data_IF_418843676781
#
_entry.id   IF_418843676781
#
_cell.length_a   1.000
_cell.length_b   1.000
_cell.length_c   1.000
_cell.angle_alpha   90.00
_cell.angle_beta   90.00
_cell.angle_gamma   90.00
#
_symmetry.space_group_name_H-M   'P 1'
#
loop_
_entity.id
_entity.type
_entity.pdbx_description
1 polymer ?
#
# COMPACT_ATOMS: atom_id res chain seq x y z
N UNK A 1 -35.32 29.43 -27.85
CA UNK A 1 -34.17 29.01 -27.08
C UNK A 1 -33.20 27.56 -27.60
N UNK A 2 -32.13 27.84 -28.17
CA UNK A 2 -31.25 26.76 -28.92
C UNK A 2 -30.42 26.11 -27.81
N UNK A 3 -30.55 24.47 -27.79
CA UNK A 3 -30.31 23.22 -27.26
C UNK A 3 -28.78 23.91 -27.16
N UNK A 4 -28.27 24.11 -27.69
CA UNK A 4 -26.63 24.34 -27.48
C UNK A 4 -26.25 25.33 -26.09
N UNK A 5 -27.40 26.59 -26.11
CA UNK A 5 -27.42 27.44 -24.55
C UNK A 5 -27.71 26.43 -23.06
N UNK A 6 -28.82 25.20 -23.18
CA UNK A 6 -28.80 25.07 -22.54
C UNK A 6 -27.83 24.19 -22.00
N UNK A 7 -26.86 23.62 -22.88
CA UNK A 7 -26.21 22.43 -22.88
C UNK A 7 -24.69 23.43 -22.20
N UNK A 8 -24.65 24.37 -22.90
CA UNK A 8 -23.33 25.79 -22.72
C UNK A 8 -23.76 25.63 -20.78
N UNK A 9 -24.84 26.25 -20.44
CA UNK A 9 -24.87 26.46 -19.10
C UNK A 9 -25.08 25.54 -18.21
N UNK A 10 -24.75 24.35 -18.53
CA UNK A 10 -24.56 22.80 -17.46
C UNK A 10 -23.78 22.89 -17.61
N UNK A 11 -22.40 22.78 -18.15
CA UNK A 11 -20.86 23.06 -18.72
C UNK A 11 -20.05 23.65 -17.44
N UNK A 12 -20.63 24.84 -17.30
CA UNK A 12 -19.86 25.91 -16.80
C UNK A 12 -20.26 26.25 -15.06
N UNK A 13 -19.19 25.35 -14.14
CA UNK A 13 -19.64 25.49 -12.87
C UNK A 13 -19.41 26.93 -12.31
N UNK A 14 -20.34 27.31 -11.79
CA UNK A 14 -20.33 28.87 -11.68
C UNK A 14 -20.80 29.20 -10.35
N UNK A 15 -21.44 28.40 -9.35
CA UNK A 15 -21.85 28.26 -8.40
C UNK A 15 -21.56 26.99 -7.31
N UNK A 16 -21.70 27.56 -6.05
CA UNK A 16 -21.47 26.53 -5.01
C UNK A 16 -22.76 25.47 -4.79
N UNK A 17 -23.48 25.75 -5.70
CA UNK A 17 -24.51 24.59 -5.70
C UNK A 17 -24.16 23.52 -6.72
N UNK A 18 -23.56 24.04 -7.30
CA UNK A 18 -23.26 23.12 -8.58
C UNK A 18 -22.20 22.03 -7.75
N UNK A 19 -20.98 22.72 -7.25
CA UNK A 19 -20.07 22.00 -6.40
C UNK A 19 -20.73 20.78 -5.65
N UNK A 20 -21.29 21.51 -4.79
CA UNK A 20 -22.57 20.54 -3.93
C UNK A 20 -23.12 19.40 -4.63
N UNK A 21 -23.62 19.99 -5.77
CA UNK A 21 -24.76 18.88 -6.43
C UNK A 21 -23.05 17.61 -6.81
N UNK A 22 -22.35 18.00 -7.44
CA UNK A 22 -21.28 17.40 -7.86
C UNK A 22 -20.32 15.96 -6.70
N UNK A 23 -20.47 16.93 -5.51
CA UNK A 23 -19.79 16.14 -4.40
C UNK A 23 -21.17 14.95 -3.77
N UNK A 24 -22.75 15.45 -3.91
CA UNK A 24 -23.82 14.51 -3.56
C UNK A 24 -23.62 13.51 -4.68
N UNK A 25 -23.53 13.61 -6.00
CA UNK A 25 -23.20 12.35 -7.00
C UNK A 25 -22.60 11.33 -7.08
N UNK A 26 -21.20 12.35 -6.19
CA UNK A 26 -19.64 11.39 -6.22
C UNK A 26 -19.64 10.78 -4.71
N UNK A 27 -21.22 11.10 -3.81
CA UNK A 27 -20.89 10.13 -2.56
C UNK A 27 -20.10 10.65 -1.50
N UNK A 28 -19.81 12.11 -1.77
CA UNK A 28 -18.95 12.68 -0.80
C UNK A 28 -17.51 12.66 -1.81
N UNK A 29 -16.66 13.49 -0.69
CA UNK A 29 -15.13 13.41 -0.93
C UNK A 29 -14.43 12.33 0.01
N UNK A 30 -13.33 12.09 -0.36
CA UNK A 30 -12.23 10.89 -0.16
C UNK A 30 -11.91 11.46 1.05
N UNK A 31 -11.85 10.93 2.18
CA UNK A 31 -11.40 11.25 3.24
C UNK A 31 -9.48 10.75 3.35
N UNK A 32 -8.52 11.54 3.49
CA UNK A 32 -7.60 11.14 3.92
C UNK A 32 -7.02 10.00 4.79
N UNK A 33 -7.90 10.59 6.40
CA UNK A 33 -7.50 9.48 7.65
C UNK A 33 -8.20 7.94 7.27
N UNK A 34 -8.34 7.48 5.65
CA UNK A 34 -9.12 6.13 5.89
C UNK A 34 -8.61 5.44 4.90
N UNK A 35 -7.69 4.62 5.17
CA UNK A 35 -6.86 3.59 4.39
C UNK A 35 -6.52 2.36 5.32
N UNK A 36 -6.19 0.84 4.88
CA UNK A 36 -5.69 0.50 4.83
C UNK A 36 -4.80 -0.61 4.10
N UNK A 37 -3.55 -1.31 4.71
CA UNK A 37 -2.86 -2.09 3.86
C UNK A 37 -2.67 -2.87 4.49
N UNK A 38 -2.55 -4.13 3.64
CA UNK A 38 -2.35 -5.81 3.22
C UNK A 38 -0.83 -6.15 2.94
N UNK A 39 0.21 -6.46 3.97
CA UNK A 39 1.05 -7.01 3.52
C UNK A 39 1.29 -7.93 4.07
N UNK A 40 1.62 -9.31 3.27
CA UNK A 40 2.44 -10.19 3.96
C UNK A 40 3.75 -10.23 3.90
N UNK A 41 5.00 -10.08 4.92
CA UNK A 41 5.74 -10.40 4.73
C UNK A 41 6.40 -11.88 4.01
N UNK A 42 7.44 -12.18 3.69
CA UNK A 42 8.11 -13.43 2.43
C UNK A 42 7.80 -14.28 4.36
N UNK A 43 7.65 -15.65 3.81
CA UNK A 43 7.28 -16.84 5.23
C UNK A 43 8.49 -16.82 5.64
N UNK A 44 9.78 -17.00 5.27
CA UNK A 44 11.19 -17.13 5.91
C UNK A 44 11.27 -15.96 7.03
N UNK A 45 11.02 -14.87 6.92
CA UNK A 45 10.80 -13.70 7.93
C UNK A 45 9.66 -13.62 8.76
N UNK A 46 8.88 -14.37 8.72
CA UNK A 46 8.04 -15.38 10.23
C UNK A 46 8.76 -16.54 10.69
N UNK A 47 9.07 -17.17 9.85
CA UNK A 47 9.62 -18.44 10.33
C UNK A 47 11.06 -18.42 11.32
N UNK A 48 11.62 -17.47 11.29
CA UNK A 48 12.98 -17.13 12.35
C UNK A 48 12.47 -16.85 13.73
N UNK A 49 11.05 -17.77 14.23
CA UNK A 49 10.76 -17.96 15.57
C UNK A 49 11.98 -18.33 16.01
N UNK A 50 12.29 -17.24 17.18
CA UNK A 50 13.20 -17.40 18.01
C UNK A 50 13.41 -19.13 18.98
N UNK A 51 13.56 -20.18 18.53
CA UNK A 51 12.98 -20.91 19.47
C UNK A 51 13.17 -21.39 20.81
N UNK A 52 14.53 -20.50 21.14
CA UNK A 52 14.91 -20.34 22.63
C UNK A 52 13.66 -19.33 22.94
N UNK A 53 13.11 -18.23 22.78
CA UNK A 53 12.49 -17.44 23.37
C UNK A 53 11.14 -18.17 23.11
N UNK A 54 10.90 -19.00 22.01
CA UNK A 54 9.35 -19.66 22.17
C UNK A 54 9.53 -20.76 23.54
N UNK A 55 10.82 -21.61 23.43
CA UNK A 55 10.77 -22.22 24.58
C UNK A 55 11.18 -22.10 25.83
N UNK A 56 11.57 -20.63 26.01
CA UNK A 56 11.77 -20.05 27.52
C UNK A 56 10.16 -19.82 27.85
N UNK A 57 9.28 -18.87 27.08
CA UNK A 57 7.97 -18.56 27.04
C UNK A 57 7.19 -19.73 27.14
N UNK A 58 7.32 -20.61 26.68
CA UNK A 58 6.80 -22.34 26.71
C UNK A 58 6.79 -22.67 28.53
N UNK A 59 7.69 -22.74 28.88
CA UNK A 59 8.40 -22.96 30.51
C UNK A 59 7.92 -22.35 31.10
N UNK A 60 8.21 -21.23 30.92
CA UNK A 60 7.66 -19.64 32.24
C UNK A 60 5.85 -19.79 31.88
N UNK A 61 4.59 -20.48 31.49
CA UNK A 61 3.37 -20.36 30.95
C UNK A 61 2.53 -19.50 30.58
N UNK A 62 3.56 -18.25 29.93
CA UNK A 62 3.33 -16.85 29.61
C UNK A 62 3.03 -17.24 27.99
N UNK A 63 2.04 -18.11 28.19
CA UNK A 63 1.43 -18.17 26.83
C UNK A 63 0.29 -17.25 25.89
N UNK A 64 0.68 -15.98 25.62
CA UNK A 64 -0.44 -15.25 25.04
C UNK A 64 -0.70 -16.22 23.35
N UNK A 65 -1.86 -16.75 22.47
CA UNK A 65 -2.09 -16.44 21.08
C UNK A 65 -1.47 -15.13 20.02
N UNK A 66 -0.87 -14.23 21.00
CA UNK A 66 -0.32 -13.36 19.91
C UNK A 66 1.04 -13.13 19.69
N UNK A 67 1.88 -13.60 20.82
CA UNK A 67 2.84 -14.39 20.58
C UNK A 67 3.84 -15.03 18.78
N UNK A 68 2.62 -15.71 18.76
CA UNK A 68 3.17 -16.85 17.73
C UNK A 68 2.97 -16.51 16.36
N UNK A 69 2.37 -15.28 16.32
CA UNK A 69 1.69 -15.36 14.46
C UNK A 69 2.22 -13.55 14.57
N UNK A 70 2.91 -13.28 13.66
CA UNK A 70 2.79 -11.69 12.87
C UNK A 70 1.40 -11.81 11.95
N UNK A 71 0.74 -11.12 12.85
CA UNK A 71 -0.75 -10.99 12.44
C UNK A 71 -0.69 -9.82 10.90
N UNK A 72 -1.11 -10.65 9.74
CA UNK A 72 -1.04 -9.16 8.91
C UNK A 72 -1.88 -8.22 9.32
N UNK A 73 -2.66 -8.34 9.88
CA UNK A 73 -3.43 -6.87 10.67
C UNK A 73 -2.54 -5.80 11.39
N UNK A 74 -1.73 -6.17 12.13
CA UNK A 74 -0.71 -5.47 12.86
C UNK A 74 0.04 -4.55 12.44
N UNK A 75 0.42 -5.10 10.97
CA UNK A 75 0.66 -3.88 10.06
C UNK A 75 0.20 -3.13 9.54
N UNK A 76 -0.96 -3.19 9.43
CA UNK A 76 -2.12 -2.29 8.76
C UNK A 76 -2.85 -1.19 10.18
N UNK A 77 -2.49 -2.00 11.65
CA UNK A 77 -3.34 -1.08 12.10
C UNK A 77 -1.90 -0.15 12.93
N UNK A 78 -0.85 -0.52 12.96
CA UNK A 78 0.43 0.04 13.43
C UNK A 78 0.71 1.23 12.38
N UNK A 79 0.18 0.87 10.66
CA UNK A 79 0.47 2.19 9.95
C UNK A 79 -0.28 3.66 10.05
N UNK A 80 0.36 4.62 10.44
CA UNK A 80 0.06 5.91 10.77
C UNK A 80 -0.15 6.67 9.40
N UNK A 81 0.69 6.43 8.52
CA UNK A 81 0.49 6.64 7.08
C UNK A 81 1.17 5.93 6.13
N UNK A 82 0.36 6.14 4.79
CA UNK A 82 1.52 5.22 3.29
C UNK A 82 1.32 6.49 2.70
N UNK A 83 2.09 6.51 1.71
CA UNK A 83 2.43 6.97 0.42
C UNK A 83 1.51 6.75 -0.95
N UNK A 84 0.62 7.05 -1.60
CA UNK A 84 0.16 6.02 -2.65
C UNK A 84 1.09 6.41 -4.47
N UNK A 85 1.35 5.39 -4.65
CA UNK A 85 2.36 5.86 -6.19
C UNK A 85 1.75 5.94 -7.03
N UNK A 86 2.49 7.08 -7.43
CA UNK A 86 1.72 7.97 -8.55
C UNK A 86 2.08 7.55 -10.35
N UNK A 87 2.21 7.61 -11.56
CA UNK A 87 2.31 7.44 -12.66
C UNK A 87 2.79 8.28 -13.16
N UNK A 88 4.53 8.63 -13.62
CA UNK A 88 4.95 9.54 -14.06
C UNK A 88 5.60 8.90 -16.12
N UNK A 89 5.13 9.76 -16.82
CA UNK A 89 5.34 9.61 -18.30
C UNK A 89 6.86 10.27 -18.62
N UNK A 90 7.70 8.94 -18.37
CA UNK A 90 9.43 9.67 -18.86
C UNK A 90 9.17 10.25 -20.54
N UNK A 91 9.40 11.46 -20.90
CA UNK A 91 9.63 12.02 -22.44
C UNK A 91 10.63 12.31 -23.14
N UNK A 92 10.81 12.06 -23.97
CA UNK A 92 12.12 12.27 -24.76
C UNK A 92 12.17 13.57 -25.04
N UNK A 93 12.46 14.72 -25.57
CA UNK A 93 12.41 15.64 -26.36
C UNK A 93 13.01 15.48 -27.83
N UNK A 94 12.59 15.32 -28.67
CA UNK A 94 12.97 15.26 -29.95
C UNK A 94 13.08 16.73 -30.22
N UNK A 95 14.47 17.04 -31.34
CA UNK A 95 14.48 17.96 -31.95
C UNK A 95 14.80 18.09 -33.32
N UNK A 96 13.85 18.06 -34.49
CA UNK A 96 13.63 18.03 -36.14
C UNK A 96 14.58 18.68 -36.02
N UNK A 97 15.82 18.43 -36.54
CA UNK A 97 16.75 20.20 -38.15
C UNK A 97 15.76 20.97 -38.31
N UNK A 98 14.64 20.94 -39.08
CA UNK A 98 13.88 21.93 -39.68
C UNK A 98 13.10 22.33 -39.08
N UNK A 99 12.44 22.26 -37.74
CA UNK A 99 11.44 22.80 -37.07
C UNK A 99 12.15 23.39 -35.26
N UNK A 100 11.51 24.65 -35.55
CA UNK A 100 11.93 25.58 -34.55
C UNK A 100 11.38 24.70 -32.70
N UNK A 101 10.07 24.34 -33.12
CA UNK A 101 9.29 23.45 -32.00
C UNK A 101 10.33 21.76 -31.49
N UNK A 102 10.98 21.69 -30.23
CA UNK A 102 10.60 20.12 -29.85
C UNK A 102 9.17 19.55 -29.66
N UNK A 103 9.45 18.04 -30.02
CA UNK A 103 8.21 17.03 -29.90
C UNK A 103 8.81 16.27 -28.61
N UNK A 104 7.66 16.20 -28.34
CA UNK A 104 8.11 15.28 -27.04
C UNK A 104 7.40 14.07 -27.12
N UNK A 105 8.23 13.10 -27.27
CA UNK A 105 7.52 11.52 -27.40
C UNK A 105 8.18 10.85 -25.68
N UNK A 106 6.98 10.11 -25.57
CA UNK A 106 7.14 9.11 -24.48
C UNK A 106 7.70 8.31 -24.65
N UNK A 107 8.91 7.80 -23.80
CA UNK A 107 9.81 6.91 -23.73
C UNK A 107 9.24 5.39 -22.79
N UNK A 108 9.04 5.82 -21.21
CA UNK A 108 8.33 4.99 -20.82
C UNK A 108 7.74 5.56 -19.19
N UNK A 109 7.58 4.66 -18.42
CA UNK A 109 7.02 5.03 -17.02
C UNK A 109 7.95 4.81 -16.20
N UNK A 110 7.96 6.16 -15.53
CA UNK A 110 9.05 6.52 -14.18
C UNK A 110 8.46 5.76 -12.80
N UNK A 111 8.75 4.62 -11.94
CA UNK A 111 7.74 4.73 -10.54
C UNK A 111 8.51 5.16 -9.68
N UNK A 112 7.98 5.76 -8.76
CA UNK A 112 8.24 6.26 -7.68
C UNK A 112 8.49 5.19 -6.69
N UNK A 113 9.18 4.84 -5.55
CA UNK A 113 8.94 4.49 -4.21
C UNK A 113 7.86 4.63 -3.50
N UNK A 114 7.48 3.48 -2.11
CA UNK A 114 6.23 3.95 -1.84
C UNK A 114 6.84 3.77 -0.34
N UNK A 115 6.70 5.20 0.28
CA UNK A 115 6.83 5.15 1.90
C UNK A 115 6.02 5.01 2.88
N UNK A 116 6.03 4.17 3.99
CA UNK A 116 5.17 3.89 4.88
C UNK A 116 5.42 4.43 6.63
N UNK A 117 5.05 5.50 7.10
CA UNK A 117 5.28 5.54 8.76
C UNK A 117 4.41 4.34 9.51
N UNK A 118 4.99 3.96 10.48
CA UNK A 118 4.31 2.69 11.16
C UNK A 118 4.69 3.11 12.72
N UNK A 119 4.02 3.00 13.44
CA UNK A 119 3.94 3.76 14.70
C UNK A 119 5.03 2.48 16.06
N UNK A 120 5.66 2.78 16.56
CA UNK A 120 6.56 1.73 17.08
C UNK A 120 5.77 1.10 18.78
N UNK A 121 5.73 0.22 19.12
CA UNK A 121 5.64 -0.53 20.14
C UNK A 121 6.83 -0.75 20.89
N UNK A 122 6.44 -0.95 21.58
CA UNK A 122 7.53 -1.49 23.10
C UNK A 122 8.44 -2.73 22.86
N UNK A 123 7.90 -3.15 22.56
CA UNK A 123 8.63 -4.54 21.49
C UNK A 123 9.59 -4.60 20.39
N UNK A 124 9.66 -3.53 19.84
CA UNK A 124 9.84 -2.81 18.27
C UNK A 124 9.35 -3.77 17.29
N UNK A 125 8.50 -4.52 17.52
CA UNK A 125 8.12 -5.69 16.69
C UNK A 125 8.21 -5.18 14.95
N UNK A 126 7.77 -3.98 14.82
CA UNK A 126 7.73 -3.42 13.51
C UNK A 126 9.27 -3.14 12.48
N UNK A 127 10.38 -2.70 13.48
CA UNK A 127 11.27 -2.11 13.22
C UNK A 127 11.97 -4.05 13.19
N UNK A 128 12.12 -4.66 14.14
CA UNK A 128 12.51 -6.09 14.04
C UNK A 128 12.02 -6.82 13.20
N UNK A 129 10.74 -6.91 12.34
CA UNK A 129 10.50 -7.17 11.03
C UNK A 129 11.05 -6.37 9.30
N UNK A 130 10.79 -5.90 9.88
CA UNK A 130 11.70 -4.92 8.46
C UNK A 130 13.23 -5.43 8.36
N UNK A 131 13.69 -5.43 9.48
CA UNK A 131 15.60 -5.52 9.80
C UNK A 131 15.71 -7.22 9.06
N UNK A 132 14.83 -7.70 9.34
CA UNK A 132 14.91 -9.15 8.83
C UNK A 132 14.75 -9.64 7.89
N UNK A 133 14.03 -8.71 7.21
CA UNK A 133 13.24 -8.29 5.74
C UNK A 133 14.29 -8.39 4.67
N UNK A 134 15.30 -6.93 5.12
CA UNK A 134 16.48 -6.41 4.50
C UNK A 134 17.74 -7.60 5.06
N UNK A 135 17.59 -8.41 5.94
CA UNK A 135 18.59 -9.57 6.21
C UNK A 135 18.33 -10.74 5.08
N UNK A 136 16.56 -10.84 4.88
CA UNK A 136 16.80 -11.82 3.71
C UNK A 136 17.05 -11.57 2.42
N UNK A 137 17.03 -10.00 2.30
CA UNK A 137 17.38 -9.44 0.83
C UNK A 137 18.67 -9.80 0.71
N UNK A 138 19.81 -9.58 1.88
CA UNK A 138 20.89 -9.34 1.82
C UNK A 138 21.51 -10.20 2.98
N UNK A 139 22.45 -11.23 3.17
CA UNK A 139 22.21 -11.75 3.99
C UNK A 139 23.94 -11.13 4.47
N UNK A 140 23.80 -10.65 5.73
CA UNK A 140 24.74 -9.23 6.44
C UNK A 140 26.39 -10.26 6.67
N UNK A 141 26.18 -11.81 6.92
CA UNK A 141 27.22 -12.19 7.13
C UNK A 141 28.29 -12.52 5.80
N UNK A 142 27.71 -13.23 4.79
CA UNK A 142 27.91 -13.50 3.53
C UNK A 142 27.93 -12.27 2.30
N UNK A 143 27.46 -11.38 2.38
CA UNK A 143 26.98 -10.82 1.62
C UNK A 143 26.68 -10.78 0.25
N UNK A 144 25.95 -12.41 0.46
CA UNK A 144 25.31 -12.83 -0.87
C UNK A 144 23.36 -12.19 -0.89
N UNK A 145 23.67 -12.17 -1.90
CA UNK A 145 21.84 -11.75 -2.43
C UNK A 145 20.60 -12.65 -2.55
N UNK A 146 19.74 -13.26 -1.62
CA UNK A 146 18.79 -14.31 -2.07
C UNK A 146 18.29 -14.48 -3.48
N UNK A 147 17.51 -15.42 -3.92
CA UNK A 147 16.46 -15.27 -5.12
C UNK A 147 15.70 -14.22 -4.53
N UNK A 148 15.03 -13.60 -5.83
CA UNK A 148 13.96 -12.64 -5.68
C UNK A 148 12.79 -13.46 -5.51
N UNK A 149 12.66 -14.51 -5.69
CA UNK A 149 10.90 -14.74 -4.97
C UNK A 149 11.33 -15.17 -3.30
N UNK A 150 12.43 -15.90 -2.99
CA UNK A 150 12.36 -15.72 -1.64
C UNK A 150 12.01 -14.21 -0.73
N UNK A 151 11.93 -13.31 -1.24
CA UNK A 151 12.13 -11.82 -0.58
C UNK A 151 11.45 -10.82 -0.86
N UNK A 152 10.41 -11.41 -1.79
CA UNK A 152 9.51 -10.56 -2.73
C UNK A 152 8.24 -10.47 -2.30
N UNK A 153 6.98 -9.55 -2.06
CA UNK A 153 5.31 -9.82 -1.97
C UNK A 153 4.91 -8.62 -2.47
N UNK A 154 3.80 -8.74 -2.51
CA UNK A 154 2.41 -8.10 -2.72
C UNK A 154 2.16 -7.07 -1.91
N UNK A 155 1.93 -6.03 -1.99
CA UNK A 155 1.57 -5.12 -1.08
C UNK A 155 0.23 -4.66 -1.40
N UNK A 156 -0.86 -4.52 -0.85
CA UNK A 156 -2.08 -4.13 -1.42
C UNK A 156 -2.69 -2.85 -0.34
N UNK A 157 -2.53 -1.65 -0.81
CA UNK A 157 -3.22 -0.21 -0.07
C UNK A 157 -4.44 0.24 -0.70
N UNK A 158 -5.37 0.20 0.60
CA UNK A 158 -6.88 0.50 -0.12
C UNK A 158 -7.00 1.82 0.47
N UNK A 159 -7.87 2.76 0.01
CA UNK A 159 -8.87 4.13 0.19
C UNK A 159 -9.88 3.74 0.65
N UNK A 160 -10.48 3.69 1.81
CA UNK A 160 -11.64 3.62 2.14
C UNK A 160 -12.83 5.12 2.07
N UNK A 161 -13.97 4.60 2.57
CA UNK A 161 -15.37 5.61 2.24
C UNK A 161 -15.53 6.03 4.05
N UNK A 162 -16.42 6.88 4.07
CA UNK A 162 -16.96 6.97 5.40
C UNK A 162 -17.58 5.95 5.99
N UNK A 163 -18.04 5.15 5.22
CA UNK A 163 -18.26 3.13 5.90
C UNK A 163 -17.24 2.54 6.14
N UNK A 164 -16.36 2.49 5.56
CA UNK A 164 -15.55 1.93 5.86
C UNK A 164 -15.19 0.54 4.70
N UNK A 165 -16.04 0.96 3.58
CA UNK A 165 -16.11 -0.07 2.72
C UNK A 165 -14.69 0.82 0.98
N UNK A 166 -13.66 -0.34 0.71
CA UNK A 166 -12.98 0.04 -0.11
C UNK A 166 -13.11 0.65 -1.57
N UNK A 167 -12.97 1.97 -2.01
CA UNK A 167 -13.37 3.08 -2.94
C UNK A 167 -12.24 2.25 -4.18
N UNK A 168 -11.18 2.62 -3.64
CA UNK A 168 -10.00 2.55 -4.47
C UNK A 168 -8.87 1.41 -3.65
N UNK A 169 -8.27 1.07 -4.73
CA UNK A 169 -7.33 0.09 -4.02
C UNK A 169 -5.70 -0.13 -5.25
N UNK A 170 -4.87 -0.20 -4.47
CA UNK A 170 -3.49 -0.54 -5.70
C UNK A 170 -3.07 -1.88 -4.84
N UNK A 171 -2.63 -2.23 -5.79
CA UNK A 171 -1.56 -3.67 -5.50
C UNK A 171 -0.34 -3.79 -6.02
N UNK A 172 0.76 -3.27 -5.35
CA UNK A 172 2.28 -3.25 -5.54
C UNK A 172 2.32 -4.55 -5.80
N UNK A 173 3.36 -5.07 -7.11
CA UNK A 173 3.81 -6.22 -6.96
C UNK A 173 5.16 -6.44 -6.98
N UNK A 174 5.73 -7.61 -6.54
CA UNK A 174 7.04 -7.68 -5.86
C UNK A 174 7.44 -6.85 -5.22
N UNK A 175 6.87 -6.38 -4.27
CA UNK A 175 7.55 -5.02 -3.64
C UNK A 175 8.61 -5.68 -2.62
N UNK A 176 9.71 -4.98 -1.84
CA UNK A 176 10.26 -5.73 -0.94
C UNK A 176 11.06 -4.30 -0.36
N UNK A 177 11.72 -4.08 0.66
CA UNK A 177 11.96 -2.49 1.57
C UNK A 177 13.59 -2.27 1.25
N UNK A 178 13.87 -1.12 0.43
CA UNK A 178 15.30 -0.70 0.34
C UNK A 178 15.86 0.03 1.66
N UNK A 179 14.49 0.88 1.91
CA UNK A 179 15.54 1.63 3.32
C UNK A 179 14.82 1.48 4.48
N UNK A 180 15.15 1.36 5.54
CA UNK A 180 14.61 1.62 6.66
C UNK A 180 14.87 2.67 7.80
N UNK A 181 14.68 3.72 8.22
CA UNK A 181 15.02 5.17 8.30
C UNK A 181 15.67 4.76 10.02
N UNK A 182 16.56 5.57 10.44
CA UNK A 182 17.40 5.73 11.42
C UNK A 182 15.87 6.44 12.33
N UNK A 183 16.26 5.68 13.58
CA UNK A 183 14.96 6.45 14.64
C UNK A 183 16.02 6.99 15.82
N UNK A 184 15.18 8.24 16.13
CA UNK A 184 16.07 9.10 16.76
C UNK A 184 15.91 9.14 18.01
N UNK A 185 16.59 8.57 19.72
CA UNK A 185 16.21 8.42 20.66
C UNK A 185 16.67 9.80 21.25
N UNK A 186 15.65 10.51 21.86
CA UNK A 186 15.87 11.76 22.49
C UNK A 186 15.33 11.99 24.03
N UNK A 187 15.64 12.34 25.40
CA UNK A 187 15.45 11.99 26.69
C UNK A 187 14.88 13.80 26.81
N UNK A 188 14.54 14.74 26.03
CA UNK A 188 14.07 15.68 26.10
C UNK A 188 12.81 15.83 25.77
N UNK A 189 11.62 14.62 24.79
CA UNK A 189 10.46 14.24 24.52
C UNK A 189 9.67 13.33 24.96
N UNK A 190 8.48 12.96 25.26
CA UNK A 190 7.88 11.97 25.75
C UNK A 190 6.98 11.38 24.15
N UNK A 191 7.54 11.77 22.91
CA UNK A 191 7.29 10.90 21.58
C UNK A 191 6.48 9.72 21.69
N UNK A 192 5.63 9.04 20.66
CA UNK A 192 5.35 8.07 19.94
C UNK A 192 6.71 8.27 19.24
N UNK A 193 7.32 6.86 19.36
CA UNK A 193 8.54 6.52 17.98
C UNK A 193 7.76 5.87 16.70
N UNK A 194 8.32 6.88 15.63
CA UNK A 194 8.21 5.92 14.43
C UNK A 194 9.26 5.81 13.17
N UNK A 195 8.75 4.77 12.90
CA UNK A 195 9.49 3.87 12.17
C UNK A 195 8.99 4.22 10.20
N UNK A 196 9.88 5.22 9.43
CA UNK A 196 9.92 5.35 8.13
C UNK A 196 10.21 4.11 7.37
N UNK A 197 9.87 3.72 6.68
CA UNK A 197 10.01 2.34 5.70
C UNK A 197 9.84 2.82 3.84
N UNK A 198 10.86 2.33 3.35
CA UNK A 198 10.55 2.64 1.93
C UNK A 198 10.64 1.16 0.98
N UNK A 199 9.45 1.19 0.48
CA UNK A 199 9.34 0.02 -0.34
C UNK A 199 9.39 0.17 -2.15
N UNK A 200 10.14 -0.19 -2.51
CA UNK A 200 10.19 -0.65 -4.13
C UNK A 200 9.67 -1.58 -4.77
N UNK A 201 8.73 -1.35 -5.62
CA UNK A 201 7.71 -2.33 -6.18
C UNK A 201 8.52 -2.97 -8.03
N UNK A 202 8.18 -3.61 -8.61
CA UNK A 202 8.30 -4.09 -9.79
C UNK A 202 6.73 -3.18 -10.84
N UNK A 203 5.67 -3.58 -10.76
CA UNK A 203 4.78 -3.25 -11.04
C UNK A 203 3.56 -2.64 -10.04
N UNK A 204 2.64 -1.88 -10.43
CA UNK A 204 1.23 -2.16 -9.67
C UNK A 204 0.02 -2.15 -11.04
N UNK A 205 -1.12 -2.55 -10.03
CA UNK A 205 -2.28 -2.96 -10.68
C UNK A 205 -3.25 -1.89 -10.28
N UNK A 206 -4.52 -1.14 -10.47
CA UNK A 206 -5.48 -0.72 -9.56
C UNK A 206 -6.47 -1.30 -9.73
N UNK A 207 -6.76 -1.50 -8.18
CA UNK A 207 -8.29 -2.71 -8.04
C UNK A 207 -9.40 -2.65 -8.59
N UNK A 208 -9.82 -1.20 -9.59
CA UNK A 208 -10.80 -1.24 -10.51
C UNK A 208 -10.87 -2.90 -10.72
N UNK A 209 -9.97 -3.89 -10.94
CA UNK A 209 -10.71 -5.23 -11.72
C UNK A 209 -10.96 -6.15 -10.36
N UNK A 210 -10.20 -5.86 -9.29
CA UNK A 210 -10.26 -6.61 -8.07
C UNK A 210 -11.90 -6.52 -7.22
N UNK A 211 -12.51 -5.34 -7.80
CA UNK A 211 -14.17 -5.07 -7.28
C UNK A 211 -14.82 -6.82 -8.29
N UNK A 212 -14.36 -6.57 -9.25
CA UNK A 212 -14.57 -7.60 -10.77
C UNK A 212 -14.58 -9.01 -10.25
N UNK A 213 -13.39 -9.66 -9.67
CA UNK A 213 -13.10 -10.99 -9.15
C UNK A 213 -14.07 -11.38 -7.83
N UNK A 214 -14.28 -9.92 -6.90
CA UNK A 214 -15.40 -9.88 -5.64
C UNK A 214 -16.87 -10.52 -6.38
N UNK A 215 -16.69 -9.79 -6.97
CA UNK A 215 -18.42 -9.84 -8.43
C UNK A 215 -18.10 -11.45 -8.65
N UNK A 216 -17.31 -11.80 -9.02
CA UNK A 216 -17.00 -13.62 -9.62
C UNK A 216 -17.26 -14.15 -8.59
N UNK A 217 -16.56 -13.97 -7.21
CA UNK A 217 -16.97 -14.86 -6.51
C UNK A 217 -18.36 -14.83 -5.92
N UNK A 218 -19.30 -14.28 -5.70
CA UNK A 218 -20.71 -13.86 -5.18
C UNK A 218 -21.14 -14.48 -6.16
N UNK A 219 -21.39 -14.51 -7.51
CA UNK A 219 -22.25 -15.11 -8.83
C UNK A 219 -21.56 -16.57 -8.37
N UNK A 220 -20.32 -17.06 -7.97
CA UNK A 220 -20.02 -18.58 -7.86
C UNK A 220 -21.38 -19.22 -6.59
N UNK A 221 -21.23 -18.89 -5.53
CA UNK A 221 -22.07 -18.81 -3.75
C UNK A 221 -23.50 -18.53 -4.63
N UNK A 222 -23.35 -17.87 -5.50
CA UNK A 222 -24.80 -17.53 -5.36
C UNK A 222 -25.53 -18.92 -6.60
N UNK A 223 -24.52 -19.13 -7.21
CA UNK A 223 -24.91 -20.13 -8.40
C UNK A 223 -24.71 -21.77 -7.65
N UNK A 224 -24.37 -22.18 -6.26
CA UNK A 224 -23.62 -23.03 -5.56
C UNK A 224 -25.21 -23.08 -4.54
N UNK A 225 -25.79 -22.13 -4.10
CA UNK A 225 -26.91 -22.10 -3.33
C UNK A 225 -28.07 -22.20 -4.49
N UNK A 226 -28.14 -21.80 -5.24
CA UNK A 226 -29.21 -22.24 -6.20
C UNK A 226 -29.32 -23.64 -7.04
N UNK A 227 -28.15 -24.27 -6.83
CA UNK A 227 -28.20 -25.54 -7.08
C UNK A 227 -28.38 -27.09 -5.99
N UNK A 228 -28.03 -26.11 -4.41
CA UNK A 228 -29.03 -27.21 -3.08
C UNK A 228 -30.37 -26.61 -2.55
N UNK A 229 -31.34 -25.43 -2.99
CA UNK A 229 -32.99 -26.27 -3.54
C UNK A 229 -33.57 -26.23 -4.72
#
# INVERSE_FOLDING_TARGET
>A
MSLVKKIQGTISPTTIDDFKSVIGRRSGLAPANRFAIFMSPPSQTLLNLDLQNVASNLLSGNFGPGQLVNDPRDVSLLCESCSMPGRQIQTLDHQSMNYRQSIKEPQGYFKEDVSFVFLLTNDYHMKKLFDRWLDLVINPETYQVAYRKEFVTDVTIQQLNQQNVPVYGIKLKNAFPITVNTIELSNASAETQKLNVTLTYEDYETEGSIASSIGGVKNIIGGVLNRLI
#
